data_IF_385979425792
#
_entry.id   IF_385979425792
#
_cell.length_a   1.000
_cell.length_b   1.000
_cell.length_c   1.000
_cell.angle_alpha   90.00
_cell.angle_beta   90.00
_cell.angle_gamma   90.00
#
_symmetry.space_group_name_H-M   'P 1'
#
loop_
_entity.id
_entity.type
_entity.pdbx_description
1 polymer ?
#
# COMPACT_ATOMS: atom_id res chain seq x y z
N UNK A 1 41.24 -17.95 -17.30
CA UNK A 1 39.99 -18.48 -18.31
C UNK A 1 39.10 -19.60 -17.35
N UNK A 2 39.71 -21.12 -17.14
CA UNK A 2 39.17 -21.92 -16.70
C UNK A 2 38.37 -21.38 -15.57
N UNK A 3 39.07 -21.14 -14.13
CA UNK A 3 38.58 -20.25 -13.24
C UNK A 3 37.42 -19.53 -13.11
N UNK A 4 37.60 -18.41 -13.84
CA UNK A 4 36.58 -17.40 -14.07
C UNK A 4 35.34 -18.80 -14.62
N UNK A 5 35.18 -19.06 -15.70
CA UNK A 5 33.92 -20.63 -15.94
C UNK A 5 33.26 -20.79 -14.43
N UNK A 6 33.89 -21.70 -14.11
CA UNK A 6 34.36 -22.14 -12.96
C UNK A 6 33.09 -21.00 -12.07
N UNK A 7 33.49 -20.40 -11.73
CA UNK A 7 33.07 -19.19 -10.81
C UNK A 7 31.76 -18.41 -11.36
N UNK A 8 31.44 -18.09 -12.38
CA UNK A 8 30.58 -17.74 -12.72
C UNK A 8 29.60 -18.61 -13.35
N UNK A 9 29.16 -19.89 -13.68
CA UNK A 9 28.75 -20.99 -14.24
C UNK A 9 28.22 -21.52 -12.85
N UNK A 10 27.25 -22.00 -12.85
CA UNK A 10 25.87 -22.34 -14.18
C UNK A 10 25.41 -20.75 -14.07
N UNK A 11 24.27 -20.53 -15.55
CA UNK A 11 23.48 -19.30 -15.21
C UNK A 11 22.62 -19.69 -14.38
N UNK A 12 22.05 -18.33 -13.20
CA UNK A 12 21.49 -18.04 -12.82
C UNK A 12 20.32 -17.77 -13.26
N UNK A 13 19.91 -16.58 -14.33
CA UNK A 13 19.11 -16.52 -15.02
C UNK A 13 19.20 -16.35 -16.62
N UNK A 14 18.04 -16.63 -17.21
CA UNK A 14 17.81 -16.18 -18.37
C UNK A 14 16.51 -15.03 -18.97
N UNK A 15 16.71 -13.84 -19.04
CA UNK A 15 15.60 -13.48 -19.46
C UNK A 15 14.83 -13.06 -20.69
N UNK A 16 14.15 -13.65 -21.57
CA UNK A 16 13.80 -13.31 -23.20
C UNK A 16 12.32 -13.15 -23.10
N UNK A 17 12.03 -12.94 -24.30
CA UNK A 17 10.61 -12.93 -24.72
C UNK A 17 10.40 -14.11 -25.20
N UNK A 18 8.45 -14.20 -24.74
CA UNK A 18 7.94 -15.71 -24.51
C UNK A 18 7.80 -16.49 -26.28
N UNK A 19 8.23 -15.84 -27.30
CA UNK A 19 8.35 -16.28 -28.68
C UNK A 19 9.70 -17.26 -29.14
N UNK A 20 10.59 -17.47 -28.00
CA UNK A 20 12.24 -17.73 -27.76
C UNK A 20 12.25 -19.49 -27.12
N UNK A 21 10.92 -19.13 -26.18
CA UNK A 21 10.21 -20.62 -25.69
C UNK A 21 10.37 -21.78 -26.70
N UNK A 22 10.11 -21.95 -27.87
CA UNK A 22 9.33 -23.08 -28.43
C UNK A 22 11.24 -23.21 -29.50
N UNK A 23 11.84 -22.68 -29.32
CA UNK A 23 13.00 -22.77 -30.39
C UNK A 23 14.39 -22.69 -29.20
N UNK A 24 15.37 -21.29 -29.18
CA UNK A 24 16.14 -20.78 -28.46
C UNK A 24 16.15 -21.02 -27.41
N UNK A 25 15.48 -21.09 -26.01
CA UNK A 25 15.27 -21.20 -25.27
C UNK A 25 15.68 -23.31 -24.58
N UNK A 26 14.59 -24.04 -25.30
CA UNK A 26 14.05 -25.11 -25.20
C UNK A 26 15.70 -25.60 -26.22
N UNK A 27 16.31 -25.48 -26.63
CA UNK A 27 17.50 -25.62 -27.34
C UNK A 27 18.70 -25.46 -26.90
N UNK A 28 18.77 -24.34 -25.80
CA UNK A 28 19.88 -23.85 -24.97
C UNK A 28 19.60 -25.20 -23.61
N UNK A 29 18.51 -25.50 -23.34
CA UNK A 29 18.54 -26.33 -22.47
C UNK A 29 18.90 -27.61 -22.77
N UNK A 30 18.91 -28.57 -23.98
CA UNK A 30 19.57 -29.17 -24.80
C UNK A 30 20.76 -29.96 -24.73
N UNK A 31 21.49 -28.16 -25.60
CA UNK A 31 22.83 -28.43 -25.37
C UNK A 31 23.57 -28.20 -24.42
N UNK A 32 23.01 -27.63 -23.16
CA UNK A 32 23.88 -27.43 -21.59
C UNK A 32 23.53 -29.02 -20.87
N UNK A 33 22.85 -29.53 -21.27
CA UNK A 33 22.35 -31.29 -21.08
C UNK A 33 23.54 -32.01 -21.51
N UNK A 34 23.30 -32.11 -22.97
CA UNK A 34 24.73 -32.75 -23.46
C UNK A 34 25.84 -32.48 -23.41
N UNK A 35 26.14 -31.08 -23.11
CA UNK A 35 27.64 -30.53 -23.40
C UNK A 35 27.50 -31.01 -21.49
N UNK A 36 27.45 -30.74 -20.58
CA UNK A 36 27.55 -31.12 -19.38
C UNK A 36 26.92 -32.01 -18.98
N UNK A 37 27.21 -33.29 -19.63
CA UNK A 37 25.70 -34.52 -18.89
C UNK A 37 26.42 -34.76 -17.16
N UNK A 38 28.31 -35.23 -17.44
CA UNK A 38 28.19 -35.52 -16.22
C UNK A 38 28.12 -34.10 -15.13
N UNK A 39 28.05 -33.33 -15.46
CA UNK A 39 28.13 -31.88 -14.25
C UNK A 39 26.72 -31.25 -14.76
N UNK A 40 25.80 -31.81 -14.05
CA UNK A 40 24.16 -31.35 -14.38
C UNK A 40 24.18 -29.80 -13.21
N UNK A 41 24.92 -29.96 -12.15
CA UNK A 41 25.42 -28.46 -11.73
C UNK A 41 25.79 -27.65 -12.16
N UNK A 42 26.22 -27.90 -13.99
CA UNK A 42 26.31 -26.67 -14.75
C UNK A 42 25.07 -25.69 -15.52
N UNK A 43 24.17 -26.60 -15.24
CA UNK A 43 22.84 -26.47 -15.72
C UNK A 43 22.47 -25.55 -15.48
N UNK A 44 21.58 -24.83 -16.27
CA UNK A 44 20.57 -23.12 -16.43
C UNK A 44 19.86 -23.53 -15.52
N UNK A 45 20.22 -22.41 -13.99
CA UNK A 45 19.24 -22.53 -12.79
C UNK A 45 17.39 -21.77 -13.12
N UNK A 46 17.59 -21.02 -13.78
CA UNK A 46 16.39 -20.10 -14.07
C UNK A 46 15.69 -19.27 -15.50
N UNK A 47 15.13 -19.36 -15.79
CA UNK A 47 14.63 -18.67 -17.11
C UNK A 47 13.34 -17.80 -17.12
N UNK A 48 13.14 -16.67 -16.98
CA UNK A 48 11.94 -15.48 -16.65
C UNK A 48 11.92 -15.04 -18.11
N UNK A 49 10.36 -15.37 -18.48
CA UNK A 49 9.48 -14.72 -19.80
C UNK A 49 8.59 -13.93 -20.02
N UNK A 50 8.77 -12.69 -20.72
CA UNK A 50 7.93 -11.87 -20.97
C UNK A 50 6.88 -12.01 -22.00
N UNK A 51 6.00 -11.16 -22.36
CA UNK A 51 5.25 -10.88 -23.42
C UNK A 51 5.95 -10.17 -24.23
N UNK A 52 5.42 -9.39 -25.59
CA UNK A 52 5.82 -8.69 -26.32
C UNK A 52 5.73 -7.32 -26.17
N UNK A 53 6.20 -6.46 -26.58
CA UNK A 53 5.99 -4.86 -26.23
C UNK A 53 5.03 -4.44 -26.82
N UNK A 54 3.93 -3.65 -26.59
CA UNK A 54 3.09 -2.62 -27.08
C UNK A 54 3.49 -1.58 -26.78
N UNK A 55 3.42 -0.24 -27.42
CA UNK A 55 2.98 1.31 -27.64
C UNK A 55 1.78 1.89 -27.44
N UNK A 56 1.13 2.04 -26.20
CA UNK A 56 -0.20 2.54 -26.29
C UNK A 56 -1.18 2.02 -26.59
N UNK A 57 -0.81 0.73 -25.97
CA UNK A 57 -2.13 -0.81 -26.40
C UNK A 57 -2.28 -0.77 -27.78
N UNK A 58 -1.12 -0.73 -28.22
CA UNK A 58 -0.88 -1.17 -30.50
C UNK A 58 0.43 -1.75 -30.37
N UNK A 59 -0.09 -2.59 -31.36
CA UNK A 59 1.31 -3.18 -32.16
C UNK A 59 2.27 -2.41 -32.75
N UNK A 60 3.37 -2.25 -31.80
CA UNK A 60 4.49 -1.91 -32.01
C UNK A 60 4.54 -1.85 -34.07
N UNK A 61 4.84 -0.93 -34.80
CA UNK A 61 5.39 -0.50 -36.45
C UNK A 61 5.46 0.65 -37.01
N UNK A 62 6.31 0.56 -37.52
CA UNK A 62 6.83 1.71 -38.25
C UNK A 62 5.96 2.07 -39.20
N UNK A 63 4.76 1.49 -39.83
CA UNK A 63 3.70 2.27 -40.67
C UNK A 63 2.82 2.90 -39.66
N UNK A 64 2.44 2.67 -38.53
CA UNK A 64 1.83 3.12 -37.72
C UNK A 64 2.07 4.10 -36.84
N UNK A 65 3.73 4.85 -36.99
CA UNK A 65 4.34 5.93 -36.34
C UNK A 65 4.38 5.76 -34.83
N UNK A 66 3.98 4.57 -33.86
CA UNK A 66 4.26 4.16 -32.93
C UNK A 66 5.96 3.64 -32.49
N UNK A 67 6.51 2.96 -33.51
CA UNK A 67 7.82 2.32 -33.31
C UNK A 67 8.82 3.12 -32.89
N UNK A 68 9.61 2.99 -31.61
CA UNK A 68 10.01 4.16 -30.47
C UNK A 68 11.45 2.81 -30.66
N UNK A 69 12.41 3.59 -31.39
CA UNK A 69 13.76 3.29 -30.78
C UNK A 69 14.38 3.57 -29.36
N UNK A 70 15.37 2.77 -28.95
CA UNK A 70 15.84 3.29 -27.49
C UNK A 70 16.52 4.49 -27.34
N UNK A 71 17.03 5.09 -28.21
CA UNK A 71 17.94 6.42 -28.41
C UNK A 71 16.96 7.49 -28.17
N UNK A 72 15.54 7.04 -29.21
CA UNK A 72 14.52 8.14 -29.41
C UNK A 72 13.71 7.80 -27.83
N UNK A 73 13.45 7.25 -27.13
CA UNK A 73 12.76 6.90 -26.00
C UNK A 73 14.01 7.52 -24.62
N UNK A 74 15.42 7.46 -24.59
CA UNK A 74 15.99 8.23 -23.93
C UNK A 74 16.54 9.64 -24.20
N UNK A 75 16.47 10.08 -25.41
CA UNK A 75 16.48 11.59 -25.94
C UNK A 75 15.04 12.12 -25.33
N UNK A 76 13.87 11.76 -25.59
CA UNK A 76 12.56 12.48 -25.50
C UNK A 76 12.09 12.22 -23.69
N UNK A 77 12.62 11.41 -22.93
CA UNK A 77 12.08 11.23 -21.82
C UNK A 77 13.31 10.91 -20.36
N UNK A 78 14.33 10.75 -21.04
CA UNK A 78 15.48 10.54 -20.68
C UNK A 78 15.66 8.88 -20.09
N UNK A 79 16.86 8.59 -19.65
CA UNK A 79 16.91 6.97 -19.57
C UNK A 79 15.97 6.50 -18.06
N UNK A 80 16.18 7.35 -17.03
CA UNK A 80 15.59 6.95 -16.07
C UNK A 80 14.03 6.85 -16.08
N UNK A 81 13.36 8.10 -16.68
CA UNK A 81 11.95 7.74 -17.33
C UNK A 81 11.74 6.76 -18.10
N UNK A 82 12.57 6.45 -18.86
CA UNK A 82 11.88 5.43 -19.64
C UNK A 82 12.09 3.73 -19.43
N UNK A 83 13.12 3.77 -18.64
CA UNK A 83 13.18 2.49 -17.35
C UNK A 83 12.21 2.00 -16.56
N UNK A 84 11.77 3.30 -15.62
CA UNK A 84 10.45 3.51 -15.42
C UNK A 84 9.02 3.28 -16.02
N UNK A 85 8.96 3.78 -17.13
CA UNK A 85 7.69 2.87 -17.87
C UNK A 85 7.74 1.56 -18.35
N UNK A 86 9.32 1.22 -18.76
CA UNK A 86 9.62 -0.10 -19.03
C UNK A 86 9.46 -0.75 -17.89
N UNK A 87 9.39 -0.91 -16.50
CA UNK A 87 9.17 -1.79 -15.33
C UNK A 87 7.51 -1.61 -14.66
N UNK A 88 7.09 -0.36 -15.17
CA UNK A 88 5.58 -0.25 -15.23
C UNK A 88 4.79 -1.18 -16.43
N UNK A 89 5.65 -1.58 -17.34
CA UNK A 89 5.03 -2.00 -18.71
C UNK A 89 4.39 -3.43 -18.67
N UNK A 90 4.55 -3.99 -17.61
CA UNK A 90 4.20 -5.61 -17.40
C UNK A 90 5.01 -6.37 -17.17
N UNK A 91 4.62 -7.55 -16.42
CA UNK A 91 5.78 -7.89 -15.48
C UNK A 91 5.27 -9.47 -15.63
N UNK A 92 4.34 -9.90 -16.61
CA UNK A 92 4.02 -11.31 -17.00
C UNK A 92 4.33 -11.74 -18.52
N UNK A 93 3.64 -12.91 -18.77
CA UNK A 93 3.81 -13.38 -19.97
C UNK A 93 2.80 -13.24 -20.97
N UNK A 94 1.84 -12.04 -20.62
CA UNK A 94 1.18 -11.35 -21.19
C UNK A 94 1.54 -10.16 -21.97
N UNK A 95 1.55 -9.38 -23.12
CA UNK A 95 2.08 -8.43 -23.99
C UNK A 95 2.29 -7.17 -22.48
N UNK A 96 3.26 -6.50 -22.70
CA UNK A 96 3.75 -5.40 -21.46
C UNK A 96 3.47 -4.63 -22.27
N UNK A 97 3.04 -3.12 -22.13
CA UNK A 97 2.41 -1.87 -22.46
C UNK A 97 3.60 -0.96 -22.07
N UNK A 98 4.52 -0.05 -22.78
CA UNK A 98 4.98 1.11 -22.94
C UNK A 98 3.84 1.71 -22.96
N UNK A 99 3.68 2.74 -22.26
CA UNK A 99 2.74 4.01 -22.59
C UNK A 99 3.68 5.16 -22.07
N UNK A 100 3.57 6.13 -22.88
CA UNK A 100 4.43 7.40 -23.46
C UNK A 100 3.80 8.38 -22.51
N UNK A 101 2.41 8.43 -22.17
CA UNK A 101 1.67 8.73 -20.66
C UNK A 101 2.47 8.79 -19.65
N UNK A 102 3.01 7.37 -19.25
CA UNK A 102 3.39 7.27 -18.08
C UNK A 102 4.96 7.63 -18.04
N UNK A 103 5.77 7.27 -19.07
CA UNK A 103 7.12 8.06 -19.35
C UNK A 103 7.02 9.64 -18.79
N UNK A 104 6.11 10.30 -19.57
CA UNK A 104 6.01 11.74 -19.25
C UNK A 104 5.48 11.86 -17.91
N UNK A 105 4.59 11.42 -17.00
CA UNK A 105 4.05 10.99 -15.76
C UNK A 105 5.55 11.08 -15.11
N UNK A 106 6.54 10.16 -15.17
CA UNK A 106 7.73 9.85 -14.67
C UNK A 106 8.69 11.03 -14.78
N UNK A 107 9.07 11.74 -15.88
CA UNK A 107 9.66 12.99 -15.37
C UNK A 107 9.05 13.75 -14.32
N UNK A 108 7.84 14.48 -14.75
CA UNK A 108 7.44 15.03 -13.76
C UNK A 108 7.43 14.66 -12.37
N UNK A 109 6.93 13.57 -12.18
CA UNK A 109 7.65 12.65 -10.92
C UNK A 109 8.79 12.81 -10.19
N UNK A 110 9.59 12.39 -10.81
CA UNK A 110 10.94 12.37 -10.19
C UNK A 110 11.61 13.66 -10.16
N UNK A 111 11.41 14.72 -10.76
CA UNK A 111 11.95 16.01 -10.94
C UNK A 111 11.14 16.71 -9.51
N UNK A 112 9.96 16.81 -9.49
CA UNK A 112 8.78 16.97 -8.33
C UNK A 112 9.73 15.79 -6.72
N UNK A 113 10.02 15.13 -7.08
CA UNK A 113 10.40 14.60 -5.50
C UNK A 113 11.55 15.28 -5.45
N UNK A 114 12.83 15.31 -6.32
CA UNK A 114 13.99 15.85 -6.51
C UNK A 114 13.81 17.11 -5.75
N UNK A 115 13.08 17.94 -6.19
CA UNK A 115 12.92 19.13 -5.36
C UNK A 115 12.27 19.07 -4.12
N UNK A 116 11.00 18.29 -4.19
CA UNK A 116 10.85 18.81 -2.43
C UNK A 116 11.10 17.63 -1.34
N UNK A 117 12.37 16.77 -2.17
CA UNK A 117 13.41 16.10 -0.97
C UNK A 117 14.20 17.00 -0.30
N UNK A 118 14.77 17.75 -1.79
CA UNK A 118 15.91 18.84 -1.38
C UNK A 118 15.25 20.31 -0.51
N UNK A 119 14.80 20.26 -0.83
CA UNK A 119 13.75 21.56 -0.27
C UNK A 119 13.27 21.46 1.19
N UNK A 120 12.64 20.56 1.66
CA UNK A 120 12.18 20.23 2.91
C UNK A 120 13.44 19.36 3.52
N UNK A 121 14.47 18.88 3.18
CA UNK A 121 15.59 18.28 4.44
C UNK A 121 16.44 19.62 4.35
N UNK A 122 16.27 20.85 3.80
CA UNK A 122 17.21 22.35 4.04
C UNK A 122 16.45 22.43 4.62
N UNK A 123 15.04 22.91 4.48
CA UNK A 123 14.70 23.87 5.84
C UNK A 123 14.28 23.58 7.01
N UNK A 124 14.53 24.63 8.11
CA UNK A 124 14.40 24.36 9.23
C UNK A 124 13.67 24.27 10.29
N UNK A 125 12.41 24.33 9.35
CA UNK A 125 10.94 23.82 10.10
C UNK A 125 10.83 22.43 10.32
N UNK A 126 11.78 21.55 10.10
CA UNK A 126 11.43 20.35 10.35
C UNK A 126 11.70 19.93 11.91
N UNK A 127 11.21 19.46 12.94
CA UNK A 127 11.50 19.23 14.34
C UNK A 127 12.81 18.47 14.38
N UNK A 128 13.50 18.41 15.46
CA UNK A 128 14.03 17.57 15.26
C UNK A 128 14.32 16.81 16.82
N UNK A 129 13.52 17.51 17.92
CA UNK A 129 13.30 16.73 19.26
C UNK A 129 11.91 16.37 19.39
N UNK A 130 11.54 16.11 20.78
CA UNK A 130 10.17 15.13 20.97
C UNK A 130 10.19 13.82 20.74
N UNK A 131 9.18 13.19 21.20
CA UNK A 131 8.51 11.73 21.24
C UNK A 131 8.04 11.81 19.76
N UNK A 132 8.15 10.81 18.88
CA UNK A 132 7.12 10.62 17.98
C UNK A 132 5.86 10.72 18.23
N UNK A 133 5.17 11.19 17.42
CA UNK A 133 3.76 11.76 17.93
C UNK A 133 3.11 10.17 16.64
N UNK A 134 1.63 10.29 16.84
CA UNK A 134 0.81 8.83 15.88
C UNK A 134 1.35 8.85 14.81
N UNK A 135 1.71 9.98 14.08
CA UNK A 135 1.45 10.11 12.34
C UNK A 135 3.19 9.71 12.07
N UNK A 136 4.07 10.25 13.19
CA UNK A 136 5.58 9.91 12.74
C UNK A 136 5.34 8.24 12.83
N UNK A 137 4.75 7.51 14.25
CA UNK A 137 4.98 6.02 14.21
C UNK A 137 4.19 5.40 13.06
N UNK A 138 3.65 6.20 12.15
CA UNK A 138 2.83 5.39 11.34
C UNK A 138 3.26 5.39 10.18
N UNK A 139 4.11 6.61 9.68
CA UNK A 139 5.06 6.81 8.69
C UNK A 139 6.10 5.80 8.72
N UNK A 140 6.65 5.57 10.02
CA UNK A 140 7.83 4.68 10.14
C UNK A 140 7.22 2.91 9.83
N UNK A 141 6.13 3.12 10.36
CA UNK A 141 5.34 1.61 9.88
C UNK A 141 5.08 1.17 8.62
N UNK A 142 4.84 2.17 8.02
CA UNK A 142 4.97 2.36 6.86
C UNK A 142 5.79 2.22 5.24
N UNK A 143 6.90 2.52 6.11
CA UNK A 143 8.09 2.65 5.43
C UNK A 143 8.86 1.09 5.53
N UNK A 144 8.41 0.57 6.73
CA UNK A 144 8.87 -0.67 7.10
C UNK A 144 7.93 -1.84 6.37
N UNK A 145 6.64 -1.52 6.34
CA UNK A 145 5.78 -2.77 5.18
C UNK A 145 6.32 -2.51 3.84
N UNK A 146 6.88 -1.03 3.40
CA UNK A 146 6.57 -0.82 1.95
C UNK A 146 8.14 -1.59 1.76
N UNK A 147 9.12 -1.07 2.01
CA UNK A 147 10.31 -1.85 1.92
C UNK A 147 10.72 -3.20 1.92
N UNK A 148 9.88 -4.11 2.81
CA UNK A 148 9.47 -5.14 2.44
C UNK A 148 8.86 -6.02 1.59
N UNK A 149 7.84 -5.07 1.23
CA UNK A 149 7.46 -5.57 0.11
C UNK A 149 7.17 -5.32 -1.18
N UNK A 150 8.21 -4.20 -1.62
CA UNK A 150 8.83 -3.66 -2.31
C UNK A 150 10.31 -5.11 -2.64
N UNK A 151 10.55 -5.24 -1.68
CA UNK A 151 11.89 -6.71 -1.91
C UNK A 151 11.11 -7.70 -2.19
N UNK A 152 10.27 -8.33 -1.62
CA UNK A 152 9.61 -9.09 -1.97
C UNK A 152 8.86 -9.17 -3.26
N UNK A 153 8.88 -8.07 -3.76
CA UNK A 153 8.09 -7.53 -5.16
C UNK A 153 9.55 -8.08 -6.36
N UNK A 154 10.75 -7.55 -6.12
CA UNK A 154 11.92 -7.72 -7.30
C UNK A 154 12.35 -8.57 -7.02
N UNK A 155 12.17 -9.55 -5.49
CA UNK A 155 12.80 -10.99 -5.24
C UNK A 155 12.43 -12.16 -6.53
N UNK A 156 10.95 -11.55 -6.41
CA UNK A 156 10.30 -12.41 -7.69
C UNK A 156 10.05 -11.78 -8.79
N UNK A 157 11.17 -10.90 -9.09
CA UNK A 157 10.93 -10.27 -10.50
C UNK A 157 9.28 -9.52 -10.96
N UNK A 158 8.66 -9.11 -9.92
CA UNK A 158 7.60 -8.53 -10.21
C UNK A 158 7.49 -6.83 -10.02
N UNK A 159 8.47 -6.13 -11.03
CA UNK A 159 8.85 -5.10 -11.23
C UNK A 159 8.16 -3.49 -10.85
N UNK A 160 6.30 -4.20 -11.99
CA UNK A 160 5.69 -3.63 -11.74
C UNK A 160 5.31 -2.99 -10.02
N UNK A 161 5.19 -4.21 -9.37
CA UNK A 161 4.67 -4.29 -8.20
C UNK A 161 5.76 -3.43 -7.22
N UNK A 162 6.76 -3.81 -7.17
CA UNK A 162 7.66 -3.08 -7.01
C UNK A 162 8.14 -1.85 -7.09
N UNK A 163 7.90 -1.26 -8.35
CA UNK A 163 7.80 0.25 -8.31
C UNK A 163 6.40 0.91 -7.69
N UNK A 164 5.05 -0.01 -8.16
CA UNK A 164 3.94 0.10 -6.89
C UNK A 164 4.30 0.28 -5.05
N UNK A 165 4.93 -0.45 -4.95
CA UNK A 165 5.28 -0.42 -3.33
C UNK A 165 6.62 1.08 -3.43
N UNK A 166 7.41 0.86 -3.62
CA UNK A 166 8.57 1.97 -3.31
C UNK A 166 8.35 2.56 -4.04
N UNK A 167 8.16 3.27 -4.98
CA UNK A 167 7.50 4.52 -5.21
C UNK A 167 6.45 5.30 -4.77
N UNK A 168 5.14 4.48 -5.53
CA UNK A 168 3.87 5.56 -5.49
C UNK A 168 3.22 4.71 -4.15
N UNK A 169 3.49 4.37 -3.25
CA UNK A 169 2.87 3.97 -1.93
C UNK A 169 3.51 4.48 -1.07
N UNK A 170 4.87 4.74 -1.36
CA UNK A 170 6.05 5.33 -0.42
C UNK A 170 5.64 7.01 -0.95
N UNK A 171 5.59 7.16 -1.66
CA UNK A 171 4.97 8.78 -1.73
C UNK A 171 3.66 9.19 -1.11
N UNK A 172 2.43 8.33 -1.54
CA UNK A 172 1.20 8.35 -0.70
C UNK A 172 1.32 8.29 0.87
N UNK A 173 2.52 7.46 1.64
CA UNK A 173 2.80 7.50 3.06
C UNK A 173 2.90 8.55 3.56
N UNK A 174 3.98 9.30 2.72
CA UNK A 174 5.00 10.51 2.82
C UNK A 174 3.41 11.40 3.15
N UNK A 175 2.55 11.88 2.02
CA UNK A 175 1.83 12.66 1.31
C UNK A 175 0.66 12.96 2.38
N UNK A 176 0.06 11.82 3.10
CA UNK A 176 -0.52 11.43 3.85
C UNK A 176 -0.10 12.02 5.60
N UNK A 177 1.17 12.21 5.71
CA UNK A 177 1.86 12.44 7.09
C UNK A 177 2.05 13.39 6.74
N UNK A 178 2.11 14.12 5.58
CA UNK A 178 2.44 15.98 5.19
C UNK A 178 1.36 16.69 5.35
N UNK A 179 -0.01 15.84 4.95
CA UNK A 179 -0.67 16.72 4.85
C UNK A 179 -1.59 16.78 6.55
N UNK A 180 -1.50 15.56 7.11
CA UNK A 180 -1.39 14.94 8.81
C UNK A 180 -0.97 16.45 9.43
N UNK A 181 0.78 16.90 9.54
CA UNK A 181 1.65 17.50 9.90
C UNK A 181 0.79 19.04 9.83
N UNK A 182 0.65 19.49 8.67
CA UNK A 182 0.63 20.81 7.94
C UNK A 182 -0.97 21.64 8.35
N UNK A 183 -1.59 20.39 8.67
CA UNK A 183 -3.52 20.84 8.96
C UNK A 183 -3.91 20.68 10.47
N UNK A 184 -2.80 20.22 10.89
CA UNK A 184 -2.72 19.72 12.66
C UNK A 184 -1.63 21.06 13.09
N UNK A 185 -1.07 21.84 12.50
CA UNK A 185 0.20 22.62 13.11
C UNK A 185 0.95 21.91 13.53
N UNK A 186 1.77 20.95 13.30
CA UNK A 186 2.78 20.16 13.59
C UNK A 186 3.70 19.84 12.89
N UNK A 187 4.88 20.57 12.97
CA UNK A 187 6.04 19.94 11.74
C UNK A 187 6.42 18.61 11.95
N UNK A 188 6.76 18.29 10.34
CA UNK A 188 7.14 16.91 10.04
C UNK A 188 8.38 16.87 11.03
N UNK A 189 8.81 15.26 11.51
CA UNK A 189 10.45 14.74 12.07
C UNK A 189 11.21 14.80 10.97
N UNK A 190 12.48 15.66 11.26
CA UNK A 190 13.55 15.48 10.42
C UNK A 190 13.91 13.96 10.05
N UNK A 191 14.36 13.44 10.94
CA UNK A 191 15.07 12.12 11.11
C UNK A 191 14.02 10.79 10.40
N UNK A 192 12.45 11.23 10.62
CA UNK A 192 11.58 10.50 9.72
C UNK A 192 11.40 10.60 8.32
N UNK A 193 11.73 12.23 7.62
CA UNK A 193 11.76 12.43 6.52
C UNK A 193 13.10 12.05 5.75
N UNK A 194 13.98 12.28 6.69
CA UNK A 194 15.64 11.65 6.44
C UNK A 194 14.99 10.05 6.11
N UNK A 195 14.78 9.16 6.93
CA UNK A 195 14.94 7.67 6.75
C UNK A 195 14.24 7.30 5.69
N UNK A 196 12.58 8.26 5.23
CA UNK A 196 11.98 8.04 4.21
C UNK A 196 12.10 8.12 2.56
N UNK A 197 13.13 9.69 2.72
CA UNK A 197 14.04 9.63 1.85
C UNK A 197 15.31 8.50 1.10
N UNK A 198 16.21 8.33 2.15
CA UNK A 198 17.05 7.54 1.96
C UNK A 198 16.42 6.38 1.77
N UNK A 199 15.62 5.57 2.21
CA UNK A 199 14.67 4.28 1.51
C UNK A 199 14.29 4.22 0.30
N UNK A 200 13.27 5.53 -0.44
CA UNK A 200 13.04 5.66 -1.77
C UNK A 200 14.10 5.95 -2.67
N UNK A 201 15.22 6.17 -2.35
CA UNK A 201 16.80 6.96 -3.25
C UNK A 201 17.15 4.90 -3.35
N UNK A 202 16.88 4.49 -2.46
CA UNK A 202 17.46 2.94 -2.26
C UNK A 202 16.92 1.81 -3.02
N UNK A 203 15.38 2.25 -2.83
CA UNK A 203 14.32 1.21 -3.52
C UNK A 203 14.16 1.77 -5.18
N UNK A 204 14.28 2.74 -5.46
CA UNK A 204 13.79 2.98 -7.06
C UNK A 204 15.89 3.06 -7.62
N UNK A 205 17.09 2.89 -7.25
CA UNK A 205 17.86 2.90 -7.61
C UNK A 205 18.07 1.83 -8.68
N UNK A 206 17.47 -0.19 -8.52
CA UNK A 206 17.57 -0.49 -9.72
C UNK A 206 16.71 0.05 -11.50
N UNK A 207 15.79 0.94 -11.03
CA UNK A 207 14.91 1.46 -12.02
C UNK A 207 15.81 2.51 -12.63
N UNK A 208 15.71 3.50 -11.44
CA UNK A 208 15.72 5.10 -11.90
C UNK A 208 17.43 5.56 -11.36
N UNK A 209 18.79 4.65 -11.89
CA UNK A 209 19.76 4.76 -10.84
C UNK A 209 20.60 5.99 -11.03
N UNK A 210 20.20 6.82 -12.21
CA UNK A 210 21.03 8.44 -11.84
C UNK A 210 20.45 9.13 -11.19
N UNK A 211 18.78 9.58 -11.20
CA UNK A 211 18.26 9.77 -10.54
C UNK A 211 18.70 9.40 -8.90
N UNK A 212 18.76 8.09 -8.69
CA UNK A 212 19.07 7.80 -7.09
C UNK A 212 20.80 8.25 -7.19
N UNK A 213 21.57 8.34 -7.96
CA UNK A 213 23.08 8.77 -7.47
C UNK A 213 22.73 10.43 -7.25
N UNK A 214 22.60 11.01 -8.40
CA UNK A 214 22.11 12.25 -7.90
C UNK A 214 21.30 12.72 -6.60
N UNK A 215 20.04 12.35 -6.27
CA UNK A 215 19.52 12.20 -4.93
C UNK A 215 20.89 11.88 -3.54
N UNK A 216 21.49 10.79 -3.56
CA UNK A 216 22.29 9.99 -2.86
C UNK A 216 23.41 10.97 -2.54
N UNK A 217 24.09 11.95 -3.49
CA UNK A 217 24.73 12.67 -2.91
C UNK A 217 24.27 14.03 -2.72
N UNK A 218 23.05 14.36 -3.27
CA UNK A 218 22.29 15.54 -2.51
C UNK A 218 21.69 15.21 -0.91
N UNK A 219 21.18 13.96 -0.94
CA UNK A 219 21.81 13.36 0.93
C UNK A 219 22.97 13.49 1.57
N UNK A 220 23.76 14.00 0.73
CA UNK A 220 25.34 13.91 1.14
C UNK A 220 25.65 12.57 1.58
N UNK A 221 25.20 11.82 1.25
CA UNK A 221 25.72 9.96 1.48
C UNK A 221 27.54 9.96 0.66
N UNK A 222 28.07 9.27 1.41
CA UNK A 222 29.39 8.85 0.54
C UNK A 222 28.94 7.20 -0.35
N UNK A 223 29.67 7.37 -1.07
CA UNK A 223 29.87 6.75 -1.99
C UNK A 223 28.94 6.64 -2.74
N UNK A 224 28.72 5.46 -3.90
CA UNK A 224 27.22 4.93 -4.79
C UNK A 224 26.25 4.53 -4.16
N UNK A 225 24.91 5.48 -4.52
CA UNK A 225 23.56 4.27 -4.25
C UNK A 225 23.47 3.11 -4.95
N UNK A 226 23.68 2.74 -5.78
CA UNK A 226 24.14 1.27 -6.41
C UNK A 226 24.40 0.02 -5.71
N UNK A 227 25.91 0.85 -4.73
CA UNK A 227 26.24 -0.08 -3.56
C UNK A 227 25.54 -0.08 -2.10
N UNK A 228 24.68 0.75 -1.91
CA UNK A 228 23.98 0.88 -0.63
C UNK A 228 23.36 0.06 -0.14
N UNK A 229 23.09 -1.28 0.28
CA UNK A 229 22.40 -1.98 1.29
C UNK A 229 20.92 -1.72 1.07
N UNK A 230 20.31 -3.20 0.90
CA UNK A 230 19.00 -2.94 0.94
C UNK A 230 18.14 -2.04 2.27
N UNK A 231 17.66 -1.10 2.26
CA UNK A 231 16.63 -0.41 3.37
C UNK A 231 16.39 -1.68 4.18
N UNK A 232 16.73 -1.07 6.10
CA UNK A 232 16.99 -1.94 6.85
C UNK A 232 15.47 -1.50 7.26
N UNK A 233 14.51 -2.83 7.65
CA UNK A 233 12.99 -2.67 7.98
C UNK A 233 12.75 -3.48 9.18
N UNK A 234 12.34 -2.98 9.92
CA UNK A 234 10.88 -3.89 11.21
C UNK A 234 10.05 -4.83 10.66
N UNK A 235 9.16 -5.61 11.73
CA UNK A 235 8.38 -6.14 11.38
C UNK A 235 6.90 -5.07 11.08
N UNK A 236 5.73 -5.14 10.52
CA UNK A 236 4.92 -4.03 10.56
C UNK A 236 4.03 -4.15 11.54
N UNK A 237 4.00 -2.96 12.48
CA UNK A 237 2.93 -3.01 13.01
C UNK A 237 1.33 -3.20 12.80
N UNK A 238 0.89 -4.36 12.69
CA UNK A 238 -0.71 -4.20 12.13
C UNK A 238 -1.47 -3.55 12.65
N UNK A 239 -1.71 -3.62 14.40
CA UNK A 239 -2.21 -2.78 15.32
C UNK A 239 -2.55 -1.12 14.61
N UNK A 240 -1.07 -0.53 14.44
CA UNK A 240 -0.78 1.23 13.76
C UNK A 240 -0.90 0.84 12.68
N UNK A 241 -1.06 0.02 11.70
CA UNK A 241 -1.95 -0.21 10.01
C UNK A 241 -2.99 0.45 10.43
N UNK A 242 -4.13 -0.82 11.39
CA UNK A 242 -5.27 -0.36 11.57
C UNK A 242 -5.63 0.95 12.22
N UNK A 243 -5.16 0.95 13.05
CA UNK A 243 -5.44 2.55 13.70
C UNK A 243 -5.77 3.44 12.59
N UNK A 244 -4.24 3.82 11.96
CA UNK A 244 -4.17 4.83 10.61
C UNK A 244 -5.40 4.61 9.49
N UNK A 245 -5.92 3.41 9.67
CA UNK A 245 -7.06 3.23 8.23
C UNK A 245 -8.13 3.89 8.75
N UNK A 246 -7.79 3.60 10.12
CA UNK A 246 -9.34 4.04 10.62
C UNK A 246 -9.53 5.12 10.70
N UNK A 247 -8.30 5.97 11.26
CA UNK A 247 -8.63 7.54 10.46
C UNK A 247 -8.94 8.13 9.34
N UNK A 248 -7.80 7.58 8.62
CA UNK A 248 -8.52 7.99 6.77
C UNK A 248 -9.72 7.81 6.28
N UNK A 249 -10.32 6.51 6.67
CA UNK A 249 -12.02 6.16 6.45
C UNK A 249 -12.91 6.76 7.22
N UNK A 250 -12.33 6.91 8.34
CA UNK A 250 -13.44 8.12 9.23
C UNK A 250 -12.96 9.45 8.04
N UNK A 251 -12.07 10.11 8.10
CA UNK A 251 -12.28 11.33 7.35
C UNK A 251 -12.76 11.44 6.04
N UNK A 252 -12.76 9.98 5.31
CA UNK A 252 -13.15 9.95 4.01
C UNK A 252 -14.64 9.71 4.27
N UNK A 253 -15.24 9.35 5.22
CA UNK A 253 -16.77 9.03 5.39
C UNK A 253 -17.53 10.62 6.15
N UNK A 254 -16.35 11.00 6.98
CA UNK A 254 -16.97 12.53 7.37
C UNK A 254 -17.13 13.05 6.14
N UNK A 255 -16.28 13.62 4.86
CA UNK A 255 -16.50 14.07 4.19
C UNK A 255 -17.47 14.23 3.42
N UNK A 256 -17.89 12.71 2.82
CA UNK A 256 -18.91 12.69 2.38
C UNK A 256 -20.20 13.05 2.96
N UNK A 257 -20.32 12.89 4.53
CA UNK A 257 -21.44 13.03 4.94
C UNK A 257 -21.57 14.86 4.98
N UNK A 258 -20.30 15.20 5.46
CA UNK A 258 -20.15 17.11 5.26
C UNK A 258 -20.87 17.61 4.09
N UNK A 259 -20.50 16.45 3.07
CA UNK A 259 -21.12 17.04 1.46
C UNK A 259 -22.63 16.69 0.99
N UNK A 260 -23.03 16.17 1.84
CA UNK A 260 -24.79 15.70 2.08
C UNK A 260 -25.55 16.49 3.22
N UNK A 261 -24.48 17.15 4.27
CA UNK A 261 -25.15 18.11 4.85
C UNK A 261 -26.02 19.12 4.37
N UNK A 262 -27.45 19.16 5.06
CA UNK A 262 -28.23 20.36 4.57
C UNK A 262 -27.83 21.35 4.64
N UNK A 263 -28.13 23.13 4.24
CA UNK A 263 -27.49 24.26 4.58
C UNK A 263 -28.14 24.67 5.53
N UNK A 264 -26.94 25.57 6.24
CA UNK A 264 -27.83 25.86 7.74
C UNK A 264 -26.53 24.99 9.08
N UNK A 265 -26.29 23.94 9.06
CA UNK A 265 -25.84 23.78 10.39
C UNK A 265 -25.14 24.67 10.96
N UNK A 266 -25.23 24.59 12.38
CA UNK A 266 -24.53 25.24 13.05
C UNK A 266 -23.35 24.88 14.21
N UNK A 267 -23.36 23.14 14.05
CA UNK A 267 -22.84 22.88 14.96
C UNK A 267 -22.27 21.15 14.14
N UNK A 268 -21.05 20.67 14.93
CA UNK A 268 -20.67 19.52 14.44
C UNK A 268 -20.52 18.27 15.45
N UNK A 269 -20.49 16.85 15.57
CA UNK A 269 -20.77 15.97 16.32
C UNK A 269 -20.38 14.76 15.63
N UNK A 270 -19.24 14.21 16.29
CA UNK A 270 -18.58 13.41 15.81
C UNK A 270 -19.26 11.90 16.63
N UNK A 271 -19.93 10.96 16.52
CA UNK A 271 -20.37 10.10 17.39
C UNK A 271 -20.02 8.65 17.11
N UNK A 272 -19.19 8.08 18.18
CA UNK A 272 -18.87 6.81 18.60
C UNK A 272 -19.60 5.80 19.13
N UNK A 273 -19.25 4.66 19.30
CA UNK A 273 -19.53 3.57 20.15
C UNK A 273 -18.41 2.83 20.11
N UNK A 274 -18.60 2.29 21.61
CA UNK A 274 -17.43 0.96 21.52
C UNK A 274 -18.05 -0.15 21.88
N UNK A 275 -19.60 0.16 21.91
CA UNK A 275 -20.49 -1.42 21.41
C UNK A 275 -20.84 -1.62 20.62
N UNK A 276 -20.86 -3.41 19.90
CA UNK A 276 -21.80 -3.63 18.46
C UNK A 276 -23.13 -4.13 18.83
N UNK A 277 -24.01 -3.46 18.23
CA UNK A 277 -25.62 -3.64 18.46
C UNK A 277 -25.68 -5.31 18.18
N UNK A 278 -26.31 -5.66 19.45
CA UNK A 278 -26.42 -7.00 19.87
C UNK A 278 -26.68 -8.01 18.69
N UNK A 279 -27.31 -8.09 17.67
CA UNK A 279 -27.02 -8.92 16.23
C UNK A 279 -25.34 -8.62 15.91
N UNK A 280 -25.02 -7.77 16.00
CA UNK A 280 -23.35 -7.66 15.28
C UNK A 280 -22.65 -8.85 16.31
N UNK A 281 -22.67 -8.67 17.72
CA UNK A 281 -22.46 -9.21 18.99
C UNK A 281 -22.50 -10.78 18.57
N UNK A 282 -23.65 -11.28 18.23
CA UNK A 282 -24.44 -12.51 18.63
C UNK A 282 -23.47 -13.38 16.97
N UNK A 283 -23.10 -12.25 15.57
CA UNK A 283 -22.34 -12.56 14.72
C UNK A 283 -21.06 -12.66 15.06
N UNK A 284 -20.75 -12.27 15.05
CA UNK A 284 -19.10 -12.19 16.01
C UNK A 284 -19.15 -13.58 16.94
N UNK A 285 -19.47 -13.65 18.08
CA UNK A 285 -19.91 -15.15 18.93
C UNK A 285 -19.99 -16.16 17.93
N UNK A 286 -20.73 -16.01 17.20
CA UNK A 286 -21.08 -17.62 16.54
C UNK A 286 -19.52 -17.57 15.50
N UNK A 287 -19.12 -16.32 14.61
CA UNK A 287 -17.83 -17.00 13.78
C UNK A 287 -16.77 -16.87 14.92
N UNK A 288 -16.96 -16.66 15.72
CA UNK A 288 -15.45 -17.26 16.67
C UNK A 288 -15.60 -18.25 17.56
N UNK A 289 -16.60 -19.58 17.07
CA UNK A 289 -17.02 -20.40 17.38
C UNK A 289 -16.82 -21.91 16.05
N UNK A 290 -16.39 -20.92 14.71
CA UNK A 290 -16.03 -21.24 13.86
C UNK A 290 -14.98 -21.05 13.71
N UNK A 291 -14.46 -20.62 14.51
CA UNK A 291 -12.59 -20.22 14.22
C UNK A 291 -11.90 -21.34 14.39
N UNK A 292 -11.07 -21.97 13.57
CA UNK A 292 -10.21 -22.89 14.33
C UNK A 292 -8.74 -21.94 14.43
N UNK A 293 -8.30 -22.16 15.62
CA UNK A 293 -7.09 -21.89 16.19
C UNK A 293 -5.84 -22.58 15.39
N UNK A 294 -6.05 -23.84 15.05
CA UNK A 294 -4.79 -24.84 14.71
C UNK A 294 -4.70 -24.18 13.38
N UNK A 295 -5.33 -23.87 12.65
CA UNK A 295 -5.11 -23.41 11.07
C UNK A 295 -5.38 -21.77 11.22
N UNK A 296 -5.40 -21.09 11.93
CA UNK A 296 -5.43 -19.47 12.25
C UNK A 296 -6.95 -19.14 10.97
N UNK A 297 -7.90 -19.94 10.66
CA UNK A 297 -8.67 -20.10 9.72
C UNK A 297 -10.06 -19.89 10.02
N UNK A 298 -10.82 -19.62 9.26
CA UNK A 298 -12.47 -19.81 9.50
C UNK A 298 -12.92 -21.02 8.29
N UNK A 299 -13.31 -21.69 8.17
CA UNK A 299 -13.76 -23.20 7.54
C UNK A 299 -13.71 -22.63 5.81
N UNK A 300 -13.63 -23.67 5.00
CA UNK A 300 -13.82 -23.38 3.65
C UNK A 300 -15.59 -23.24 3.89
N UNK A 301 -16.31 -24.25 4.22
CA UNK A 301 -17.50 -24.20 4.11
C UNK A 301 -18.14 -22.83 5.26
N UNK A 302 -17.49 -22.10 5.81
CA UNK A 302 -18.23 -20.90 6.70
C UNK A 302 -19.39 -20.23 5.85
N UNK A 303 -19.58 -20.01 4.44
CA UNK A 303 -20.83 -19.14 3.88
C UNK A 303 -22.21 -19.83 3.90
N UNK A 304 -21.79 -21.64 3.58
CA UNK A 304 -23.12 -22.15 3.90
C UNK A 304 -23.60 -22.26 5.35
N UNK A 305 -22.16 -22.33 6.01
CA UNK A 305 -22.88 -22.58 7.84
C UNK A 305 -23.34 -21.20 8.28
N UNK A 306 -23.13 -19.85 7.90
CA UNK A 306 -23.55 -18.53 7.69
C UNK A 306 -25.11 -18.57 7.20
N UNK A 307 -25.39 -19.16 6.27
CA UNK A 307 -26.53 -19.29 5.95
C UNK A 307 -27.76 -19.74 6.58
N UNK A 308 -27.35 -21.21 6.93
CA UNK A 308 -28.09 -22.24 7.92
C UNK A 308 -28.16 -21.84 9.43
N UNK A 309 -26.85 -20.68 10.03
CA UNK A 309 -27.61 -20.17 11.24
C UNK A 309 -28.32 -19.00 11.11
N UNK A 310 -27.78 -18.26 10.30
CA UNK A 310 -28.82 -16.81 10.03
C UNK A 310 -30.37 -17.13 9.57
N UNK A 311 -30.84 -18.40 9.43
CA UNK A 311 -32.38 -18.58 8.67
C UNK A 311 -32.66 -19.51 10.25
N UNK A 312 -31.84 -19.61 11.01
CA UNK A 312 -32.40 -20.01 12.30
C UNK A 312 -32.79 -19.34 13.20
N UNK A 313 -31.57 -18.02 13.43
CA UNK A 313 -31.72 -17.22 14.48
C UNK A 313 -31.60 -15.89 14.04
N UNK A 314 -32.10 -15.63 13.03
CA UNK A 314 -32.52 -14.00 12.61
C UNK A 314 -34.08 -14.02 11.87
N UNK A 315 -35.07 -13.56 12.12
CA UNK A 315 -36.06 -13.77 11.74
C UNK A 315 -36.63 -12.95 10.83
N UNK A 316 -35.91 -11.44 10.78
CA UNK A 316 -36.31 -10.41 10.34
C UNK A 316 -35.51 -10.67 8.79
N UNK A 317 -35.85 -10.69 7.62
CA UNK A 317 -35.50 -10.98 6.32
C UNK A 317 -34.16 -10.04 5.90
N UNK A 318 -34.21 -8.77 5.88
CA UNK A 318 -33.64 -7.66 6.06
C UNK A 318 -32.38 -7.52 6.40
N UNK A 319 -32.56 -8.33 8.22
CA UNK A 319 -31.48 -8.41 8.76
C UNK A 319 -30.25 -9.40 8.56
N UNK A 320 -30.87 -10.80 7.53
CA UNK A 320 -30.28 -11.73 7.55
C UNK A 320 -29.38 -11.29 6.19
N UNK A 321 -29.74 -10.75 5.57
CA UNK A 321 -29.12 -9.87 4.38
C UNK A 321 -27.84 -9.14 5.46
N UNK A 322 -28.18 -8.21 6.03
CA UNK A 322 -26.84 -7.48 7.00
C UNK A 322 -26.06 -8.23 8.05
N UNK A 323 -26.49 -9.16 8.31
CA UNK A 323 -26.16 -10.26 8.82
C UNK A 323 -24.67 -10.64 8.31
N UNK A 324 -25.45 -11.64 6.85
CA UNK A 324 -24.62 -12.05 5.58
C UNK A 324 -23.31 -11.05 5.42
N UNK A 325 -23.90 -9.96 4.91
CA UNK A 325 -23.28 -9.06 4.91
C UNK A 325 -21.54 -8.38 5.56
N UNK A 326 -22.01 -8.25 6.53
CA UNK A 326 -20.82 -8.38 7.90
C UNK A 326 -20.32 -9.67 8.00
N UNK A 327 -21.15 -10.27 8.19
CA UNK A 327 -20.11 -11.39 8.46
C UNK A 327 -18.94 -11.92 7.84
N UNK A 328 -19.56 -11.59 6.03
CA UNK A 328 -18.39 -11.74 4.81
C UNK A 328 -17.43 -10.60 5.07
N UNK A 329 -17.83 -9.44 5.56
CA UNK A 329 -16.54 -8.58 5.39
C UNK A 329 -15.72 -8.72 6.31
N UNK A 330 -16.05 -9.56 8.15
CA UNK A 330 -15.26 -9.92 9.53
C UNK A 330 -14.54 -10.88 8.27
N UNK A 331 -15.06 -11.83 7.48
CA UNK A 331 -14.22 -13.50 6.92
C UNK A 331 -12.71 -12.42 6.65
N UNK A 332 -13.29 -11.76 5.87
CA UNK A 332 -12.15 -11.18 5.08
C UNK A 332 -10.77 -10.41 6.65
N UNK A 333 -11.50 -9.72 7.11
CA UNK A 333 -10.64 -9.15 7.96
C UNK A 333 -9.61 -10.44 8.94
N UNK A 334 -10.65 -11.39 9.43
CA UNK A 334 -10.03 -12.55 10.06
C UNK A 334 -8.45 -12.93 9.04
N UNK A 335 -8.99 -13.16 7.59
CA UNK A 335 -7.95 -13.50 6.54
C UNK A 335 -6.24 -12.65 6.54
N UNK A 336 -6.36 -11.17 6.97
CA UNK A 336 -5.61 -10.28 7.35
C UNK A 336 -4.96 -10.47 8.49
N UNK A 337 -5.59 -10.31 9.87
CA UNK A 337 -5.09 -10.12 11.09
C UNK A 337 -5.46 -11.63 12.02
N UNK A 338 -5.79 -12.01 11.73
CA UNK A 338 -6.10 -13.53 12.21
C UNK A 338 -7.67 -13.23 13.40
N UNK A 339 -7.60 -13.97 14.84
CA UNK A 339 -8.33 -14.00 15.57
C UNK A 339 -8.92 -13.07 15.97
N UNK A 340 -7.79 -11.19 16.08
CA UNK A 340 -8.52 -10.29 16.57
C UNK A 340 -9.27 -9.43 15.72
N UNK A 341 -9.47 -9.98 14.39
CA UNK A 341 -10.55 -9.27 13.66
C UNK A 341 -12.03 -9.61 14.53
N UNK A 342 -12.21 -11.05 15.04
CA UNK A 342 -13.49 -11.16 15.96
C UNK A 342 -13.98 -10.75 17.06
N UNK A 343 -12.89 -9.94 17.46
CA UNK A 343 -13.19 -9.35 18.74
C UNK A 343 -14.27 -8.66 18.80
N UNK A 344 -15.16 -8.41 19.81
CA UNK A 344 -16.14 -7.88 20.16
C UNK A 344 -16.27 -5.83 20.43
N UNK A 345 -14.60 -5.67 21.01
CA UNK A 345 -14.27 -4.68 21.41
C UNK A 345 -13.62 -4.44 19.83
N UNK A 346 -13.31 -3.09 20.04
CA UNK A 346 -12.15 -2.53 19.09
C UNK A 346 -10.32 -3.03 19.74
N UNK A 347 -9.81 -3.01 19.15
CA UNK A 347 -8.39 -3.39 19.80
C UNK A 347 -7.97 -2.36 20.29
N UNK A 348 -8.00 -1.08 19.58
CA UNK A 348 -8.05 0.04 20.11
C UNK A 348 -8.74 1.39 20.42
N UNK A 349 -8.26 2.56 21.12
CA UNK A 349 -9.73 3.78 21.63
C UNK A 349 -9.58 4.65 20.34
N UNK A 350 -10.45 4.24 19.67
CA UNK A 350 -11.22 5.08 18.21
C UNK A 350 -11.36 6.48 19.04
N UNK A 351 -11.62 6.57 20.32
CA UNK A 351 -11.88 7.89 20.96
C UNK A 351 -10.27 9.12 20.99
N UNK A 352 -9.64 8.15 21.71
CA UNK A 352 -7.83 8.56 21.47
C UNK A 352 -7.16 8.98 20.25
N UNK A 353 -7.68 8.17 19.16
CA UNK A 353 -7.09 8.76 17.85
C UNK A 353 -7.86 9.56 17.38
N UNK A 354 -9.47 9.76 17.44
CA UNK A 354 -9.75 10.91 16.72
C UNK A 354 -9.62 12.04 17.52
N UNK A 355 -9.42 12.18 19.58
CA UNK A 355 -8.59 13.48 20.07
C UNK A 355 -7.52 13.70 19.37
N UNK A 356 -6.71 12.72 19.28
CA UNK A 356 -4.95 13.07 19.03
C UNK A 356 -5.17 14.10 17.72
N UNK A 357 -6.06 13.75 16.70
CA UNK A 357 -6.09 13.99 15.31
C UNK A 357 -7.54 15.38 15.25
N UNK A 358 -7.84 15.72 16.29
CA UNK A 358 -9.00 17.25 16.23
C UNK A 358 -8.85 17.95 15.67
N UNK A 359 -7.29 18.34 15.35
CA UNK A 359 -6.69 19.72 14.73
C UNK A 359 -6.54 19.34 13.33
N UNK A 360 -6.11 17.94 13.19
CA UNK A 360 -5.82 17.50 11.70
C UNK A 360 -7.87 17.83 10.84
N UNK A 361 -8.54 16.95 11.37
CA UNK A 361 -9.78 16.51 11.22
C UNK A 361 -10.51 18.16 11.22
N UNK A 362 -10.24 18.89 11.74
CA UNK A 362 -11.26 20.32 12.19
C UNK A 362 -10.74 20.92 10.11
N UNK A 363 -9.56 21.18 9.84
CA UNK A 363 -8.84 21.41 8.92
C UNK A 363 -9.28 20.74 8.26
N UNK A 364 -9.45 19.57 7.54
CA UNK A 364 -10.19 18.48 6.62
C UNK A 364 -11.48 18.98 6.36
N UNK A 365 -12.53 19.08 7.33
CA UNK A 365 -13.64 19.50 7.23
C UNK A 365 -14.11 20.79 7.70
N UNK A 366 -13.52 21.64 7.64
CA UNK A 366 -13.28 22.99 7.06
C UNK A 366 -14.29 23.09 8.46
N UNK A 367 -14.20 23.05 9.87
CA UNK A 367 -15.27 23.10 11.11
C UNK A 367 -14.02 24.10 11.89
N UNK A 368 -15.20 25.22 12.43
CA UNK A 368 -14.74 25.82 13.76
C UNK A 368 -14.17 25.26 15.17
N UNK A 369 -15.22 24.25 15.32
CA UNK A 369 -15.37 23.31 16.61
C UNK A 369 -16.33 21.94 16.11
N UNK A 370 -16.41 20.79 16.38
CA UNK A 370 -16.82 19.93 16.62
C UNK A 370 -16.40 19.11 18.13
N UNK A 371 -17.75 19.09 18.76
CA UNK A 371 -17.63 17.75 19.84
C UNK A 371 -17.51 16.31 19.52
N UNK A 372 -16.76 15.39 20.65
CA UNK A 372 -17.00 14.06 20.14
C UNK A 372 -17.98 12.89 21.41
N UNK A 373 -18.90 12.61 20.71
CA UNK A 373 -20.30 11.98 21.33
C UNK A 373 -19.74 10.29 21.06
N UNK A 374 -20.03 9.92 23.03
CA UNK A 374 -19.73 8.52 22.76
C UNK A 374 -20.76 8.33 23.09
N UNK A 375 -21.89 7.38 22.07
CA UNK A 375 -23.40 6.63 22.71
C UNK A 375 -23.27 5.86 23.86
N UNK A 376 -22.18 5.65 24.40
CA UNK A 376 -22.29 4.43 25.73
C UNK A 376 -22.53 5.25 26.58
N UNK A 377 -21.91 6.43 26.90
CA UNK A 377 -22.20 7.65 28.04
C UNK A 377 -22.76 8.70 28.56
N UNK A 378 -24.14 8.27 27.40
CA UNK A 378 -24.80 9.83 26.66
C UNK A 378 -26.49 8.52 27.45
N UNK A 379 -26.98 9.51 28.31
CA UNK A 379 -28.17 9.17 29.11
C UNK A 379 -29.55 9.71 28.84
N UNK A 380 -28.89 10.78 27.64
CA UNK A 380 -30.33 11.05 27.18
C UNK A 380 -30.63 10.91 25.87
N UNK A 381 -31.76 11.35 25.04
CA UNK A 381 -31.74 11.41 23.67
C UNK A 381 -31.89 12.25 22.69
N UNK A 382 -30.17 12.86 23.17
CA UNK A 382 -29.73 13.96 22.11
C UNK A 382 -29.32 13.61 20.91
N UNK A 383 -29.26 12.11 20.96
CA UNK A 383 -29.01 11.90 19.09
C UNK A 383 -29.87 11.35 18.80
N UNK A 384 -30.08 11.37 17.54
CA UNK A 384 -31.28 11.51 17.02
C UNK A 384 -30.81 9.62 16.50
N UNK A 385 -32.33 8.52 16.84
CA UNK A 385 -31.93 6.94 16.67
C UNK A 385 -31.31 7.01 14.71
N UNK A 386 -31.77 7.62 13.52
CA UNK A 386 -31.32 7.71 12.22
C UNK A 386 -29.49 7.75 12.53
N UNK A 387 -29.15 8.52 13.37
CA UNK A 387 -27.77 8.44 13.48
C UNK A 387 -27.21 7.29 14.59
N UNK A 388 -28.09 7.00 15.25
CA UNK A 388 -27.07 6.13 16.18
C UNK A 388 -26.88 4.38 15.40
N UNK A 389 -28.06 4.45 14.57
CA UNK A 389 -28.25 3.74 13.24
C UNK A 389 -26.83 3.09 12.60
N UNK A 390 -26.11 4.39 12.83
CA UNK A 390 -25.37 4.54 11.64
C UNK A 390 -24.04 4.37 12.36
N UNK A 391 -23.83 4.41 13.00
CA UNK A 391 -22.62 4.12 14.46
C UNK A 391 -22.40 2.54 14.78
N UNK A 392 -21.25 2.33 14.71
CA UNK A 392 -20.91 1.14 15.46
C UNK A 392 -19.01 1.19 15.28
N UNK A 393 -18.56 0.71 16.26
CA UNK A 393 -17.48 0.43 16.33
C UNK A 393 -16.59 0.67 15.02
N UNK A 394 -15.42 1.45 15.26
CA UNK A 394 -14.76 1.28 14.29
C UNK A 394 -15.37 2.29 12.82
N UNK A 395 -16.65 2.35 13.06
CA UNK A 395 -17.49 3.17 12.02
C UNK A 395 -18.04 4.42 12.76
N UNK A 396 -16.86 5.68 12.97
CA UNK A 396 -17.73 6.89 13.59
C UNK A 396 -18.00 7.85 12.86
N UNK A 397 -19.25 8.84 12.97
CA UNK A 397 -20.12 9.30 12.55
C UNK A 397 -19.80 10.68 12.45
N UNK A 398 -20.15 11.65 11.28
CA UNK A 398 -19.91 12.88 11.54
C UNK A 398 -21.59 13.54 11.41
N UNK A 399 -22.20 13.71 12.82
CA UNK A 399 -23.17 14.52 13.29
C UNK A 399 -23.29 16.44 12.93
N UNK A 400 -24.08 16.68 11.67
CA UNK A 400 -24.05 17.86 11.24
C UNK A 400 -25.85 18.42 11.68
N UNK A 401 -25.79 19.29 12.69
CA UNK A 401 -27.19 19.97 12.92
C UNK A 401 -27.01 20.96 12.84
#
# INVERSE_FOLDING_TARGET
>A
MRDEFRYWYPMNLRVSAKDLIPNHLTMALFNHAAIWEDEPALWPKSYYCNGHVLVDAEKMSKSKGNFLMMNDTVSNYSADATRFACADAGDSLDDANFSRETADSAIVSLVNEDTWMTDTLASPDLRTDGEMNFMDKVLVNDINRLVKACSKSFATMQFREGIQHGWFEMMLARNDYRSWCKDSGIAMHKDIVQRWAESVVIMICPVCPHWSESMWKKLGKEGLAVHAPWPKSEEEDKMLSRQSKFLSDSLKRFRGQAGKAKKGWSTASIVISDSYPEWKVNTLKWMQEQYDEATGTLPTTFMKELKGWTGKNVSDKKMIKFTMQFASFMKNEVADVGKVALDINLPFDQNAILQGSIAYIKSQLNLKEFDIIKLDDVKDNSVPDRVIEQVTPGKAYLWMR
#
